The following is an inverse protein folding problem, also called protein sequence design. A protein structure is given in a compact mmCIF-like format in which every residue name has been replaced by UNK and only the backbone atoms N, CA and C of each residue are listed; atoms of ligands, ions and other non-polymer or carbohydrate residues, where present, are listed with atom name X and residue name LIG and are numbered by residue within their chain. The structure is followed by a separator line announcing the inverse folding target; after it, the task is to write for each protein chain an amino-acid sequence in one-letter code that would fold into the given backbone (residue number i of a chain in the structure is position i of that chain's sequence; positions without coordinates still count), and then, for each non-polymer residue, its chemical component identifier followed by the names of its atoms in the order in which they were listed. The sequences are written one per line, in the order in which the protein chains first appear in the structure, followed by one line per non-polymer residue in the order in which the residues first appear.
data_IF_291884190459
#
_entry.id   IF_291884190459
#
_cell.length_a   1.000
_cell.length_b   1.000
_cell.length_c   1.000
_cell.angle_alpha   90.00
_cell.angle_beta   90.00
_cell.angle_gamma   90.00
#
_symmetry.space_group_name_H-M   'P 1'
#
loop_
_entity.id
_entity.type
_entity.pdbx_description
1 polymer ?
#
# COMPACT_ATOMS: atom_id res chain seq x y z
N UNK A 1 65.20 -1.43 4.00
CA UNK A 1 65.41 0.17 4.29
C UNK A 1 64.17 0.79 3.28
N UNK A 2 63.93 1.86 3.83
CA UNK A 2 63.08 3.00 3.35
C UNK A 2 62.07 2.50 2.49
N UNK A 3 60.80 2.92 2.80
CA UNK A 3 59.75 3.37 2.47
C UNK A 3 59.73 4.92 2.31
N UNK A 4 58.04 5.25 2.06
CA UNK A 4 57.21 6.74 1.87
C UNK A 4 55.98 6.28 0.45
N UNK A 5 55.21 5.99 0.71
CA UNK A 5 54.21 7.05 0.97
C UNK A 5 52.67 6.53 -0.18
N UNK A 6 51.97 6.37 0.07
CA UNK A 6 50.61 6.39 -0.68
C UNK A 6 49.69 6.78 -0.08
N UNK A 7 49.31 8.31 -0.41
CA UNK A 7 48.40 9.18 0.01
C UNK A 7 47.08 8.62 -1.01
N UNK A 8 46.09 7.68 -0.07
CA UNK A 8 44.65 8.21 -0.44
C UNK A 8 43.56 9.36 -0.79
N UNK A 9 43.52 9.28 -2.13
CA UNK A 9 42.35 10.57 -2.85
C UNK A 9 41.32 9.67 -2.52
N UNK A 10 40.32 10.49 -1.47
CA UNK A 10 39.12 9.95 -1.62
C UNK A 10 38.51 11.09 -2.80
N UNK A 11 37.78 9.98 -3.52
CA UNK A 11 36.91 10.70 -4.51
C UNK A 11 35.59 10.55 -4.09
N UNK A 12 34.95 11.80 -4.31
CA UNK A 12 33.61 11.55 -3.94
C UNK A 12 32.64 10.86 -4.38
N UNK A 13 31.66 10.21 -3.52
CA UNK A 13 30.44 9.40 -4.07
C UNK A 13 29.52 10.78 -3.97
N UNK A 14 28.11 10.24 -4.51
CA UNK A 14 27.17 11.16 -4.85
C UNK A 14 26.10 10.91 -3.45
N UNK A 15 26.13 11.04 -2.08
CA UNK A 15 25.78 10.66 -1.50
C UNK A 15 25.59 12.42 -0.16
N UNK A 16 26.14 13.55 -0.81
CA UNK A 16 26.54 14.51 0.28
C UNK A 16 25.45 15.80 0.02
N UNK A 17 24.67 15.60 -0.65
CA UNK A 17 23.39 16.80 -1.06
C UNK A 17 22.66 16.71 -0.36
N UNK A 18 22.41 14.90 -0.07
CA UNK A 18 21.44 14.77 1.10
C UNK A 18 20.86 15.00 2.41
N UNK A 19 22.52 14.76 2.90
CA UNK A 19 22.75 14.68 4.22
C UNK A 19 22.80 16.19 4.68
N UNK A 20 23.19 17.22 3.83
CA UNK A 20 23.08 18.77 4.10
C UNK A 20 21.69 19.14 4.18
N UNK A 21 21.18 18.71 4.06
CA UNK A 21 19.18 18.93 3.69
C UNK A 21 18.33 18.38 5.09
N UNK A 22 19.13 17.33 5.39
CA UNK A 22 18.78 16.61 6.85
C UNK A 22 19.38 17.40 8.14
N UNK A 23 20.45 17.87 7.81
CA UNK A 23 21.12 18.79 8.69
C UNK A 23 20.30 20.34 8.90
N UNK A 24 19.69 20.34 7.98
CA UNK A 24 19.21 22.06 7.83
C UNK A 24 17.88 22.08 8.76
N UNK A 25 17.30 20.96 8.45
CA UNK A 25 15.88 21.02 9.41
C UNK A 25 15.80 20.94 11.01
N UNK A 26 16.88 20.38 11.26
CA UNK A 26 17.07 20.19 12.90
C UNK A 26 18.13 21.71 13.44
N UNK A 27 18.16 22.27 12.72
CA UNK A 27 19.09 23.63 13.19
C UNK A 27 18.09 24.62 13.12
N UNK A 28 16.71 24.65 13.07
CA UNK A 28 15.46 25.75 13.28
C UNK A 28 14.88 25.39 13.94
N UNK A 29 14.72 24.54 15.01
CA UNK A 29 13.91 24.23 16.09
C UNK A 29 14.56 24.28 17.29
N UNK A 30 15.26 25.39 17.90
CA UNK A 30 15.57 25.78 18.88
C UNK A 30 15.08 25.17 20.32
N UNK A 31 13.53 24.85 19.98
CA UNK A 31 12.26 24.96 20.90
C UNK A 31 12.25 23.20 21.44
N UNK A 32 12.92 22.51 21.00
CA UNK A 32 12.87 20.98 21.52
C UNK A 32 13.99 20.78 22.52
N UNK A 33 14.58 21.22 23.21
CA UNK A 33 15.76 21.26 23.85
C UNK A 33 15.31 21.47 25.72
N UNK A 34 14.27 21.95 25.61
CA UNK A 34 13.72 21.83 27.03
C UNK A 34 12.27 21.75 27.39
N UNK A 35 12.64 20.46 27.84
CA UNK A 35 11.64 19.90 28.95
C UNK A 35 12.21 19.88 30.26
N UNK A 36 11.32 20.12 31.65
CA UNK A 36 11.79 19.44 33.32
C UNK A 36 12.29 21.23 33.37
N UNK A 37 11.29 21.63 34.00
CA UNK A 37 11.23 22.67 35.09
C UNK A 37 10.45 23.64 35.15
N UNK A 38 9.30 23.12 35.42
CA UNK A 38 8.53 24.08 36.43
C UNK A 38 7.15 23.79 36.04
N UNK A 39 6.13 23.75 37.40
CA UNK A 39 4.43 23.69 37.49
C UNK A 39 3.90 22.48 37.62
N UNK A 40 3.57 22.03 38.92
CA UNK A 40 2.91 22.31 39.79
C UNK A 40 1.38 21.95 39.53
N UNK A 41 0.70 20.40 40.07
CA UNK A 41 -0.28 20.27 40.13
C UNK A 41 -1.62 21.15 40.17
N UNK A 42 -2.96 21.03 39.38
CA UNK A 42 -4.03 22.03 39.73
C UNK A 42 -5.22 20.96 39.38
N UNK A 43 -6.73 20.94 40.05
CA UNK A 43 -7.15 20.27 39.80
C UNK A 43 -8.18 20.99 38.52
N UNK A 44 -8.88 19.74 38.35
CA UNK A 44 -9.73 19.57 37.11
C UNK A 44 -10.38 20.69 37.07
N UNK A 45 -11.22 21.29 36.35
CA UNK A 45 -12.55 22.22 36.43
C UNK A 45 -13.53 21.60 34.78
N UNK A 46 -14.87 20.93 35.36
CA UNK A 46 -15.33 20.73 34.40
C UNK A 46 -15.91 21.60 33.66
N UNK A 47 -16.26 21.81 32.25
CA UNK A 47 -17.18 22.29 31.42
C UNK A 47 -18.00 21.14 30.39
N UNK A 48 -19.19 21.37 30.66
CA UNK A 48 -20.31 20.97 29.74
C UNK A 48 -20.09 21.45 28.33
N UNK A 49 -20.85 20.77 27.28
CA UNK A 49 -20.22 20.73 25.98
C UNK A 49 -21.02 21.60 24.92
N UNK A 50 -20.04 21.76 24.16
CA UNK A 50 -20.53 22.80 23.06
C UNK A 50 -20.35 21.66 21.61
N UNK A 51 -21.60 22.21 20.91
CA UNK A 51 -22.44 21.29 19.98
C UNK A 51 -21.19 20.55 18.86
N UNK A 52 -21.71 19.61 17.97
CA UNK A 52 -20.76 18.49 16.83
C UNK A 52 -21.32 19.78 15.67
N UNK A 53 -20.06 19.92 14.84
CA UNK A 53 -20.36 20.58 13.72
C UNK A 53 -19.20 19.59 12.92
N UNK A 54 -20.46 18.45 12.48
CA UNK A 54 -19.99 17.35 11.68
C UNK A 54 -20.49 18.08 9.93
N UNK A 55 -19.98 17.63 8.70
CA UNK A 55 -20.19 17.23 7.82
C UNK A 55 -20.20 18.67 7.06
N UNK A 56 -19.17 18.58 5.94
CA UNK A 56 -19.13 19.47 5.18
C UNK A 56 -18.76 18.35 4.00
N UNK A 57 -19.47 17.69 3.46
CA UNK A 57 -19.05 17.42 1.91
C UNK A 57 -18.45 18.36 0.77
N UNK A 58 -17.16 18.15 0.65
CA UNK A 58 -16.70 18.56 -0.69
C UNK A 58 -18.04 18.78 -1.87
N UNK A 59 -18.13 19.89 -2.57
CA UNK A 59 -18.69 19.59 -3.75
C UNK A 59 -18.19 18.88 -4.93
N UNK A 60 -19.54 17.91 -5.24
CA UNK A 60 -18.99 17.42 -6.45
C UNK A 60 -18.65 18.59 -7.80
N UNK A 61 -18.00 18.92 -8.44
CA UNK A 61 -17.67 18.83 -9.86
C UNK A 61 -16.95 20.69 -9.82
N UNK A 62 -15.50 20.21 -10.67
CA UNK A 62 -15.12 20.90 -11.50
C UNK A 62 -13.95 20.32 -11.85
N UNK A 63 -14.01 20.12 -13.19
CA UNK A 63 -12.29 19.51 -14.28
C UNK A 63 -11.17 20.77 -14.07
N UNK A 64 -11.14 21.42 -12.46
CA UNK A 64 -10.14 21.87 -12.66
C UNK A 64 -8.60 21.01 -12.35
N UNK A 65 -7.03 21.66 -12.83
CA UNK A 65 -6.43 20.65 -12.66
C UNK A 65 -5.94 20.69 -11.54
N UNK A 66 -6.45 19.19 -10.71
CA UNK A 66 -6.04 19.25 -8.73
C UNK A 66 -4.58 19.69 -8.68
N UNK A 67 -3.91 20.70 -8.15
CA UNK A 67 -2.65 20.95 -7.47
C UNK A 67 -2.00 19.06 -6.91
N UNK A 68 -1.26 18.93 -7.40
CA UNK A 68 -0.95 17.68 -7.04
C UNK A 68 0.33 17.48 -5.57
N UNK A 69 0.37 18.90 -5.66
CA UNK A 69 0.97 19.28 -4.57
C UNK A 69 0.20 19.55 -3.36
N UNK A 70 -1.17 19.80 -3.09
CA UNK A 70 -2.08 20.19 -2.42
C UNK A 70 -2.31 18.77 -1.20
N UNK A 71 -1.49 18.95 -0.14
CA UNK A 71 -2.38 17.86 0.87
C UNK A 71 -3.04 17.90 2.07
N UNK A 72 -4.10 17.30 2.45
CA UNK A 72 -5.09 17.39 3.62
C UNK A 72 -4.89 16.19 4.31
N UNK A 73 -4.65 16.87 5.64
CA UNK A 73 -4.65 15.82 6.82
C UNK A 73 -6.56 15.32 7.39
N UNK A 74 -6.19 14.24 7.53
CA UNK A 74 -7.76 13.98 8.32
C UNK A 74 -6.94 12.86 9.70
N UNK A 75 -7.83 13.05 10.21
CA UNK A 75 -8.05 12.22 11.66
C UNK A 75 -8.85 11.25 11.19
N UNK A 76 -8.20 10.05 11.58
CA UNK A 76 -8.28 8.37 12.14
C UNK A 76 -8.68 8.08 13.04
N UNK A 77 -9.62 8.65 13.92
CA UNK A 77 -9.51 8.15 15.61
C UNK A 77 -8.03 8.96 16.20
N UNK A 78 -8.20 8.44 17.16
CA UNK A 78 -7.31 9.57 18.28
C UNK A 78 -5.89 9.37 18.09
N UNK A 79 -5.46 8.19 17.59
CA UNK A 79 -3.82 8.08 17.52
C UNK A 79 -3.45 7.79 16.21
N UNK A 80 -4.13 8.42 15.49
CA UNK A 80 -3.84 8.20 13.54
C UNK A 80 -3.84 9.40 12.97
N UNK A 81 -3.26 10.38 12.44
CA UNK A 81 -3.36 11.16 11.11
C UNK A 81 -3.12 10.82 10.15
N UNK A 82 -4.05 10.86 9.39
CA UNK A 82 -3.67 10.50 7.36
C UNK A 82 -3.36 11.83 6.73
N UNK A 83 -2.25 11.84 5.84
CA UNK A 83 -1.97 12.54 4.86
C UNK A 83 -2.17 12.25 3.67
N UNK A 84 -2.96 12.78 2.75
CA UNK A 84 -3.93 12.73 1.67
C UNK A 84 -3.41 13.88 0.62
N UNK A 85 -2.41 13.14 -0.69
CA UNK A 85 -2.55 13.53 -1.77
C UNK A 85 -3.58 13.61 -2.83
N UNK A 86 -3.82 14.91 -3.28
CA UNK A 86 -5.05 14.76 -4.64
C UNK A 86 -6.24 14.20 -4.14
N UNK A 87 -7.08 13.56 -4.92
CA UNK A 87 -8.33 13.04 -5.35
C UNK A 87 -8.39 11.82 -5.94
N UNK A 88 -7.44 11.06 -6.51
CA UNK A 88 -7.42 10.27 -8.10
C UNK A 88 -6.44 9.03 -6.97
N UNK A 89 -6.78 7.98 -7.74
CA UNK A 89 -5.49 7.03 -7.87
C UNK A 89 -4.67 7.06 -8.66
N UNK A 90 -3.76 7.24 -8.38
CA UNK A 90 -2.43 7.89 -9.36
C UNK A 90 -0.81 6.96 -9.18
N UNK A 91 -0.41 6.64 -10.10
CA UNK A 91 0.55 5.88 -9.30
C UNK A 91 1.86 6.85 -9.10
N UNK A 92 1.87 8.37 -9.44
CA UNK A 92 2.75 9.55 -9.63
C UNK A 92 2.31 9.92 -7.97
N UNK A 93 1.31 9.77 -7.43
CA UNK A 93 0.42 10.12 -6.24
C UNK A 93 0.94 9.34 -4.91
N UNK A 94 1.20 7.49 -5.49
CA UNK A 94 1.67 7.01 -4.70
C UNK A 94 3.07 7.00 -4.29
N UNK A 95 3.69 7.42 -5.29
CA UNK A 95 5.57 7.36 -5.54
C UNK A 95 5.55 8.74 -4.38
N UNK A 96 4.85 9.45 -4.18
CA UNK A 96 4.63 10.83 -3.16
C UNK A 96 4.20 10.32 -1.97
N UNK A 97 3.35 9.38 -2.01
CA UNK A 97 3.02 8.77 -0.20
C UNK A 97 4.31 7.74 0.32
N UNK A 98 5.05 7.42 -0.69
CA UNK A 98 6.41 6.67 -0.47
C UNK A 98 7.21 7.32 -0.17
N UNK A 99 7.90 8.46 -0.84
CA UNK A 99 8.80 9.25 -0.85
C UNK A 99 8.56 9.98 1.15
N UNK A 100 7.21 10.54 1.48
CA UNK A 100 7.06 11.10 2.82
C UNK A 100 7.51 9.63 3.32
N UNK A 101 6.91 8.67 3.53
CA UNK A 101 6.68 7.69 4.09
C UNK A 101 8.91 7.29 4.43
N UNK A 102 9.50 7.32 3.91
CA UNK A 102 10.66 7.13 3.91
C UNK A 102 11.16 7.89 4.64
N UNK A 103 10.88 9.55 3.74
CA UNK A 103 11.39 10.60 4.64
C UNK A 103 10.68 10.92 5.86
N UNK A 104 9.91 10.61 6.13
CA UNK A 104 9.18 10.57 7.25
C UNK A 104 9.81 9.07 8.49
N UNK A 105 10.04 8.53 8.16
CA UNK A 105 11.04 7.36 8.59
C UNK A 105 12.67 7.66 9.22
N UNK A 106 13.13 8.26 8.06
CA UNK A 106 14.26 9.07 8.12
C UNK A 106 14.48 10.69 9.28
N UNK A 107 13.70 10.75 9.72
CA UNK A 107 13.05 11.98 10.27
C UNK A 107 13.11 12.01 11.83
N UNK A 108 12.98 10.37 12.00
CA UNK A 108 13.17 10.25 13.58
C UNK A 108 12.25 10.91 14.38
N UNK A 109 11.00 10.86 14.31
CA UNK A 109 10.57 12.35 15.11
C UNK A 109 9.65 11.44 16.37
N UNK A 110 9.83 11.95 17.70
CA UNK A 110 9.57 11.83 18.79
C UNK A 110 7.49 11.40 18.38
N UNK A 111 7.46 10.39 19.35
CA UNK A 111 6.21 10.02 19.33
C UNK A 111 5.59 9.06 18.08
N UNK A 112 6.39 9.16 17.10
CA UNK A 112 5.48 8.43 15.86
C UNK A 112 5.89 7.15 16.07
N UNK A 113 4.86 6.34 16.01
CA UNK A 113 5.11 4.32 16.12
C UNK A 113 5.15 3.82 14.87
N UNK A 114 4.22 4.28 13.39
CA UNK A 114 4.17 3.65 12.32
C UNK A 114 3.75 4.29 11.70
N UNK A 115 3.72 4.20 10.10
CA UNK A 115 3.78 4.76 8.88
C UNK A 115 2.79 3.13 8.50
N UNK A 116 1.66 3.73 7.55
CA UNK A 116 0.64 3.09 6.74
C UNK A 116 1.00 3.68 5.15
N UNK A 117 1.59 3.73 4.45
CA UNK A 117 1.35 4.01 2.93
C UNK A 117 0.14 3.36 2.27
N UNK A 118 -0.77 3.95 1.74
CA UNK A 118 -1.72 3.40 0.62
C UNK A 118 -1.75 3.93 -0.82
N UNK A 119 -2.46 4.16 -1.32
CA UNK A 119 -2.40 4.52 -2.81
C UNK A 119 -2.50 5.94 -3.21
N UNK A 120 -2.99 6.87 -2.25
CA UNK A 120 -2.72 8.54 -2.22
C UNK A 120 -2.62 9.07 -0.85
N UNK A 121 -2.15 8.11 0.25
CA UNK A 121 -2.38 8.50 1.22
C UNK A 121 -1.11 7.73 2.30
N UNK A 122 -1.27 8.45 3.32
CA UNK A 122 0.08 8.05 4.16
C UNK A 122 -0.89 8.14 5.64
N UNK A 123 -0.95 6.98 6.14
CA UNK A 123 -1.19 6.81 7.78
C UNK A 123 0.06 6.92 8.56
N UNK A 124 -0.53 8.03 9.89
CA UNK A 124 0.51 7.96 10.47
C UNK A 124 -0.16 7.69 11.91
N UNK A 125 0.77 6.55 12.46
CA UNK A 125 -0.05 6.27 13.80
C UNK A 125 1.45 6.98 15.16
N UNK A 126 0.74 7.91 16.20
CA UNK A 126 1.51 8.85 17.02
C UNK A 126 0.79 8.61 18.34
N UNK A 127 1.42 9.14 19.04
CA UNK A 127 1.71 9.11 20.37
C UNK A 127 1.28 10.38 21.20
N UNK A 128 -0.41 10.24 21.04
CA UNK A 128 -0.38 12.17 21.56
C UNK A 128 0.55 12.75 22.62
N UNK A 129 0.98 11.83 23.72
CA UNK A 129 1.53 12.21 24.72
C UNK A 129 2.91 12.75 24.91
N UNK A 130 3.36 12.34 23.30
CA UNK A 130 4.85 12.50 23.20
C UNK A 130 4.70 13.80 22.27
N UNK A 131 3.93 13.78 21.01
CA UNK A 131 3.61 14.89 20.50
C UNK A 131 2.15 14.82 19.87
N UNK A 132 2.18 16.41 19.85
CA UNK A 132 0.66 16.59 19.59
C UNK A 132 0.25 16.86 18.02
N UNK A 133 -0.80 16.54 17.76
CA UNK A 133 -1.21 16.65 16.62
C UNK A 133 -0.92 18.15 15.31
N UNK A 134 -1.68 19.10 15.95
CA UNK A 134 -0.62 20.07 15.13
C UNK A 134 0.93 20.37 15.07
N UNK A 135 1.83 19.82 15.78
CA UNK A 135 3.15 19.55 15.95
C UNK A 135 3.71 18.98 14.86
N UNK A 136 3.14 17.28 14.90
CA UNK A 136 3.12 17.00 13.32
C UNK A 136 1.95 16.95 12.09
N UNK A 137 1.67 17.41 12.26
CA UNK A 137 1.09 18.00 10.50
C UNK A 137 2.08 19.01 10.46
N UNK A 138 2.47 20.41 11.23
CA UNK A 138 3.81 20.95 10.97
C UNK A 138 4.70 20.40 10.58
N UNK A 139 5.15 19.18 11.23
CA UNK A 139 6.17 18.34 10.38
C UNK A 139 6.13 17.77 9.21
N UNK A 140 5.08 17.54 9.09
CA UNK A 140 4.72 16.77 7.81
C UNK A 140 4.38 17.39 6.59
N UNK A 141 4.19 19.36 7.06
CA UNK A 141 4.41 19.80 5.89
C UNK A 141 5.31 20.32 5.61
N UNK A 142 6.55 20.95 6.92
CA UNK A 142 7.79 20.54 6.13
C UNK A 142 8.02 19.82 5.00
N UNK A 143 8.03 18.71 5.60
CA UNK A 143 8.67 17.13 4.89
C UNK A 143 8.29 17.02 3.64
N UNK A 144 6.88 17.48 3.42
CA UNK A 144 6.36 17.77 2.19
C UNK A 144 6.94 18.95 1.07
N UNK A 145 6.48 20.00 1.15
CA UNK A 145 7.60 21.23 1.00
C UNK A 145 9.09 20.81 0.77
N UNK A 146 9.96 20.06 1.34
CA UNK A 146 11.17 19.90 0.95
C UNK A 146 11.13 18.14 0.09
N UNK A 147 9.88 17.79 -0.40
CA UNK A 147 9.63 16.54 -0.75
C UNK A 147 10.66 16.37 -1.81
N UNK A 148 11.37 15.62 -2.18
CA UNK A 148 12.14 14.62 -3.80
C UNK A 148 11.18 13.90 -3.93
N UNK A 149 10.89 14.31 -5.15
CA UNK A 149 9.55 13.36 -6.00
C UNK A 149 10.77 12.05 -6.33
N UNK A 150 10.25 10.88 -5.83
CA UNK A 150 10.48 9.67 -6.31
C UNK A 150 10.19 9.42 -8.22
N UNK A 151 11.70 8.83 -8.84
CA UNK A 151 11.17 8.74 -9.64
C UNK A 151 11.57 6.85 -10.36
N UNK A 152 11.85 6.19 -9.29
CA UNK A 152 12.12 5.11 -9.10
C UNK A 152 11.56 4.60 -7.62
N UNK A 153 11.58 3.10 -7.57
CA UNK A 153 11.12 2.57 -6.49
C UNK A 153 11.34 1.13 -6.30
N UNK A 154 12.75 0.64 -5.23
CA UNK A 154 13.24 -0.69 -5.38
C UNK A 154 11.80 -1.82 -5.31
N UNK A 155 11.54 -2.28 -6.13
CA UNK A 155 10.22 -3.12 -6.34
C UNK A 155 10.41 -5.17 -6.24
N UNK A 156 10.36 -5.47 -5.77
CA UNK A 156 10.26 -7.05 -6.30
C UNK A 156 8.95 -7.36 -6.69
N UNK A 157 9.53 -7.91 -8.44
CA UNK A 157 8.23 -8.70 -9.27
C UNK A 157 7.80 -10.28 -8.43
N UNK A 158 7.15 -10.36 -7.98
CA UNK A 158 6.64 -11.70 -7.66
C UNK A 158 5.01 -12.80 -8.47
N UNK A 159 5.84 -13.74 -8.48
CA UNK A 159 4.97 -14.76 -9.88
C UNK A 159 3.67 -14.85 -8.88
N UNK A 160 2.35 -15.09 -9.24
CA UNK A 160 1.32 -15.28 -8.48
C UNK A 160 0.34 -16.48 -9.54
N UNK A 161 0.13 -17.70 -9.14
CA UNK A 161 -0.51 -18.55 -10.17
C UNK A 161 -1.44 -18.30 -9.22
N UNK A 162 -2.63 -18.24 -10.56
CA UNK A 162 -4.21 -18.35 -10.52
C UNK A 162 -4.94 -19.73 -11.21
N UNK A 163 -5.70 -20.35 -10.69
CA UNK A 163 -7.01 -21.25 -11.45
C UNK A 163 -7.98 -20.15 -11.02
N UNK A 164 -8.54 -19.24 -12.90
CA UNK A 164 -9.07 -18.69 -13.19
C UNK A 164 -10.58 -19.93 -13.05
N UNK A 165 -11.43 -19.02 -12.96
CA UNK A 165 -12.97 -19.58 -12.71
C UNK A 165 -12.93 -20.91 -11.97
N UNK A 166 -12.24 -20.81 -10.61
CA UNK A 166 -12.21 -21.90 -10.12
C UNK A 166 -13.55 -22.36 -9.44
N UNK A 167 -13.48 -24.14 -9.15
CA UNK A 167 -14.99 -24.44 -8.12
C UNK A 167 -15.28 -23.51 -7.10
N UNK A 168 -14.21 -22.76 -6.34
CA UNK A 168 -14.51 -22.19 -4.77
C UNK A 168 -15.06 -20.78 -5.08
N UNK A 169 -14.19 -19.51 -6.24
CA UNK A 169 -15.27 -18.74 -6.48
C UNK A 169 -16.47 -18.79 -7.02
N UNK A 170 -16.25 -19.86 -7.79
CA UNK A 170 -17.72 -20.16 -8.58
C UNK A 170 -18.86 -20.54 -7.35
N UNK A 171 -18.58 -21.16 -6.14
CA UNK A 171 -19.24 -21.81 -4.91
C UNK A 171 -20.08 -20.27 -4.29
N UNK A 172 -18.48 -20.17 -3.66
CA UNK A 172 -18.63 -18.49 -3.50
C UNK A 172 -19.80 -17.46 -3.73
N UNK A 173 -19.67 -17.48 -5.59
CA UNK A 173 -20.71 -16.51 -5.49
C UNK A 173 -21.97 -16.93 -6.06
N UNK A 174 -22.08 -18.50 -6.02
CA UNK A 174 -23.79 -18.92 -6.38
C UNK A 174 -24.24 -19.22 -4.93
N UNK A 175 -23.47 -19.42 -3.43
CA UNK A 175 -24.00 -19.55 -2.31
C UNK A 175 -24.52 -17.87 -2.05
N UNK A 176 -23.97 -16.81 -2.55
CA UNK A 176 -24.76 -15.48 -2.61
C UNK A 176 -25.32 -14.88 -3.69
N UNK A 177 -26.56 -16.14 -4.37
CA UNK A 177 -27.23 -15.49 -5.54
C UNK A 177 -26.49 -14.95 -6.73
N UNK A 178 -25.23 -15.09 -6.58
CA UNK A 178 -24.63 -13.89 -7.59
C UNK A 178 -24.19 -14.91 -8.74
N UNK A 179 -24.32 -14.78 -10.00
CA UNK A 179 -23.69 -15.51 -11.34
C UNK A 179 -22.31 -15.03 -11.43
N UNK A 180 -21.53 -16.08 -12.30
CA UNK A 180 -20.31 -16.17 -12.41
C UNK A 180 -19.78 -14.67 -12.90
N UNK A 181 -18.78 -14.63 -12.34
CA UNK A 181 -18.21 -13.22 -11.97
C UNK A 181 -16.98 -12.96 -13.27
N UNK A 182 -16.28 -14.11 -13.67
CA UNK A 182 -16.40 -13.95 -15.01
C UNK A 182 -17.05 -13.96 -16.24
N UNK A 183 -18.35 -14.59 -16.33
CA UNK A 183 -19.46 -13.72 -17.39
C UNK A 183 -19.43 -12.33 -17.10
N UNK A 184 -19.84 -12.47 -16.17
CA UNK A 184 -20.05 -10.67 -15.67
C UNK A 184 -19.28 -9.59 -16.50
N UNK A 185 -17.93 -9.97 -15.66
CA UNK A 185 -16.91 -9.08 -16.09
C UNK A 185 -16.47 -9.19 -17.81
N UNK A 186 -16.47 -10.21 -18.61
CA UNK A 186 -17.12 -10.32 -19.75
C UNK A 186 -17.85 -9.57 -20.79
N UNK A 187 -19.39 -9.41 -19.95
CA UNK A 187 -20.39 -8.69 -20.52
C UNK A 187 -20.17 -7.01 -20.14
N UNK A 188 -19.95 -6.78 -19.10
CA UNK A 188 -20.06 -5.33 -18.48
C UNK A 188 -19.01 -4.37 -19.44
N UNK A 189 -17.18 -5.25 -19.72
CA UNK A 189 -16.63 -5.00 -20.81
C UNK A 189 -16.87 -4.93 -22.64
N UNK A 190 -18.01 -5.73 -22.75
CA UNK A 190 -18.28 -6.26 -24.04
C UNK A 190 -17.29 -6.78 -24.79
N UNK A 191 -16.56 -7.63 -23.94
CA UNK A 191 -15.48 -8.54 -24.53
C UNK A 191 -15.60 -10.04 -24.85
N UNK A 192 -14.77 -11.27 -25.15
CA UNK A 192 -15.20 -12.48 -25.32
C UNK A 192 -14.58 -13.04 -23.53
N UNK A 193 -15.41 -14.05 -23.00
CA UNK A 193 -15.10 -14.98 -21.62
C UNK A 193 -13.71 -14.56 -21.21
N UNK A 194 -13.04 -15.51 -22.49
CA UNK A 194 -11.45 -15.29 -22.34
C UNK A 194 -10.30 -14.25 -22.45
N UNK A 195 -11.14 -13.25 -22.74
CA UNK A 195 -10.00 -12.09 -22.57
C UNK A 195 -9.87 -11.53 -21.41
N UNK A 196 -10.98 -12.26 -20.30
CA UNK A 196 -11.05 -11.52 -18.75
C UNK A 196 -9.93 -11.71 -18.11
N UNK A 197 -9.52 -13.75 -18.91
CA UNK A 197 -8.10 -13.68 -18.18
C UNK A 197 -6.79 -13.43 -18.90
N UNK A 198 -6.94 -13.36 -19.95
CA UNK A 198 -5.75 -13.09 -20.71
C UNK A 198 -5.92 -11.64 -20.47
N UNK A 199 -6.78 -10.56 -20.20
CA UNK A 199 -6.36 -8.77 -19.49
C UNK A 199 -5.77 -8.86 -18.67
N UNK A 200 -6.21 -9.32 -17.39
CA UNK A 200 -6.54 -9.85 -15.83
C UNK A 200 -4.60 -9.66 -15.80
N UNK A 201 -4.10 -11.11 -16.09
CA UNK A 201 -3.25 -11.99 -16.00
C UNK A 201 -1.59 -10.83 -17.13
N UNK A 202 -2.50 -10.51 -18.46
CA UNK A 202 -1.09 -9.86 -18.96
C UNK A 202 -0.67 -8.30 -18.98
N UNK A 203 -1.19 -8.12 -17.72
CA UNK A 203 -0.76 -6.87 -17.00
C UNK A 203 0.21 -6.50 -15.57
N UNK A 204 1.41 -6.20 -15.43
CA UNK A 204 2.49 -5.99 -14.55
C UNK A 204 1.06 -5.30 -13.57
N UNK A 205 1.18 -6.01 -12.20
CA UNK A 205 0.42 -4.94 -10.94
C UNK A 205 1.09 -4.45 -9.74
N UNK A 206 0.93 -3.08 -9.43
CA UNK A 206 1.29 -2.63 -8.47
C UNK A 206 1.32 -2.25 -7.09
N UNK A 207 1.83 -2.71 -6.16
CA UNK A 207 0.80 -3.49 -4.70
C UNK A 207 0.84 -1.71 -4.03
N UNK A 208 0.33 -0.73 -4.54
CA UNK A 208 -0.62 0.29 -3.61
C UNK A 208 -0.83 0.67 -1.94
N UNK A 209 -1.38 -0.78 -1.55
CA UNK A 209 -1.43 -0.49 -0.54
C UNK A 209 -1.65 -2.41 0.24
N UNK A 210 -1.54 -2.47 1.57
CA UNK A 210 -1.18 -3.82 2.05
C UNK A 210 -1.84 -3.31 3.75
N UNK A 211 -3.07 -4.31 3.86
CA UNK A 211 -3.81 -3.95 5.00
C UNK A 211 -5.52 -4.49 4.32
N UNK A 212 -6.05 -4.09 5.52
CA UNK A 212 -7.40 -4.14 5.52
C UNK A 212 -7.51 -6.01 6.39
N UNK A 213 -7.01 -6.87 5.91
CA UNK A 213 -6.44 -7.66 6.77
C UNK A 213 -4.98 -8.00 6.17
N UNK A 214 -4.08 -9.42 6.99
CA UNK A 214 -3.01 -9.05 6.93
C UNK A 214 -2.71 -10.32 5.73
N UNK A 215 -1.58 -9.35 5.01
CA UNK A 215 -1.16 -9.55 3.32
C UNK A 215 -2.16 -9.32 2.17
N UNK A 216 -3.47 -8.71 2.47
CA UNK A 216 -4.60 -8.44 1.62
C UNK A 216 -4.13 -7.06 1.07
N UNK A 217 -3.36 -7.46 -0.39
CA UNK A 217 -2.86 -6.32 -1.22
C UNK A 217 -4.29 -5.33 -2.13
N UNK A 218 -4.13 -4.82 -2.68
CA UNK A 218 -4.77 -3.60 -3.13
C UNK A 218 -3.70 -3.20 -4.39
N UNK A 219 -3.74 -3.34 -5.76
CA UNK A 219 -2.74 -3.17 -6.61
C UNK A 219 -4.18 -2.62 -7.90
N UNK A 220 -3.16 -2.11 -8.58
CA UNK A 220 -3.32 -1.02 -9.74
C UNK A 220 -2.18 -1.98 -10.63
N UNK A 221 -2.99 -1.86 -11.83
CA UNK A 221 -2.22 -2.18 -13.20
C UNK A 221 -1.28 -1.10 -13.48
N UNK A 222 -0.39 -1.70 -14.25
CA UNK A 222 0.94 -1.22 -15.25
C UNK A 222 0.30 -1.02 -16.28
N UNK A 223 0.10 0.27 -16.72
CA UNK A 223 -0.76 0.25 -18.00
C UNK A 223 -1.97 0.23 -18.40
N UNK A 224 -2.40 -0.28 -19.33
CA UNK A 224 -3.91 -0.13 -19.46
C UNK A 224 -4.21 -1.79 -19.41
N UNK A 225 -5.20 -2.25 -18.45
CA UNK A 225 -5.77 -3.28 -18.15
C UNK A 225 -7.04 -3.67 -19.16
N UNK A 226 -7.85 -2.71 -19.32
CA UNK A 226 -8.99 -2.63 -20.31
C UNK A 226 -9.71 -3.61 -20.02
N UNK A 227 -9.67 -3.97 -18.59
CA UNK A 227 -11.10 -4.52 -17.35
C UNK A 227 -10.83 -3.68 -16.57
N UNK A 228 -12.20 -3.64 -15.77
CA UNK A 228 -13.09 -3.12 -14.93
C UNK A 228 -14.29 -3.84 -14.65
N UNK A 229 -14.52 -3.77 -13.01
CA UNK A 229 -15.74 -4.60 -12.68
C UNK A 229 -16.41 -3.60 -11.58
N UNK A 230 -17.32 -3.23 -11.43
CA UNK A 230 -17.85 -2.80 -10.03
C UNK A 230 -17.97 -3.48 -8.65
N UNK A 231 -18.02 -3.31 -7.31
CA UNK A 231 -18.19 -4.26 -6.77
C UNK A 231 -19.95 -4.65 -6.74
N UNK A 232 -19.88 -5.78 -5.80
CA UNK A 232 -21.11 -6.38 -5.63
C UNK A 232 -21.85 -5.06 -4.74
N UNK A 233 -23.26 -5.07 -5.22
CA UNK A 233 -24.61 -4.18 -4.62
C UNK A 233 -24.27 -4.41 -3.02
N UNK A 234 -24.40 -5.58 -3.15
CA UNK A 234 -24.53 -6.30 -1.36
C UNK A 234 -23.22 -6.83 -1.06
N UNK A 235 -22.26 -6.60 -0.46
CA UNK A 235 -21.39 -7.95 0.08
C UNK A 235 -21.51 -8.95 0.44
N UNK A 236 -20.85 -10.29 0.13
CA UNK A 236 -20.67 -10.93 0.18
C UNK A 236 -20.50 -11.72 2.03
N UNK A 237 -21.34 -12.31 2.45
CA UNK A 237 -21.00 -12.80 3.81
C UNK A 237 -19.66 -13.33 4.38
N UNK A 238 -19.24 -13.71 3.24
CA UNK A 238 -17.74 -14.80 3.76
C UNK A 238 -17.31 -14.85 2.19
N UNK A 239 -15.79 -15.06 1.81
CA UNK A 239 -14.98 -15.38 0.71
C UNK A 239 -14.28 -16.58 0.92
N UNK A 240 -13.53 -17.36 0.18
CA UNK A 240 -12.80 -18.43 0.71
C UNK A 240 -10.92 -17.48 0.49
N UNK A 241 -10.53 -18.44 1.56
CA UNK A 241 -9.45 -17.85 1.66
C UNK A 241 -8.78 -18.75 0.25
N UNK A 242 -7.57 -17.46 -0.08
CA UNK A 242 -6.86 -18.00 -1.68
C UNK A 242 -7.60 -17.17 -3.09
N UNK A 243 -8.58 -16.60 -3.00
CA UNK A 243 -9.40 -15.92 -4.16
C UNK A 243 -8.59 -14.92 -3.89
N UNK A 244 -8.29 -14.61 -5.62
CA UNK A 244 -7.94 -13.12 -6.52
C UNK A 244 -9.42 -12.27 -6.65
N UNK A 245 -9.47 -11.29 -6.34
CA UNK A 245 -10.10 -10.34 -7.43
C UNK A 245 -10.35 -9.43 -7.94
N UNK A 246 -11.39 -8.63 -8.35
CA UNK A 246 -11.23 -7.48 -9.02
C UNK A 246 -12.76 -6.22 -8.44
N UNK A 247 -12.36 -4.99 -8.02
CA UNK A 247 -13.03 -4.14 -7.93
C UNK A 247 -12.46 -2.54 -8.67
N UNK A 248 -13.69 -2.24 -9.37
CA UNK A 248 -12.81 -0.95 -10.31
C UNK A 248 -11.83 -1.97 -11.85
N UNK A 249 -10.46 -1.19 -11.52
CA UNK A 249 -9.35 -1.84 -11.62
C UNK A 249 -8.67 -2.36 -11.01
N UNK A 250 -8.80 -2.37 -9.76
CA UNK A 250 -7.84 -2.77 -8.38
C UNK A 250 -8.15 -4.18 -8.53
N UNK A 251 -7.42 -5.04 -8.13
CA UNK A 251 -7.23 -6.22 -8.10
C UNK A 251 -6.96 -6.54 -6.35
N UNK A 252 -7.18 -7.77 -5.93
CA UNK A 252 -6.72 -8.15 -4.29
C UNK A 252 -7.15 -9.36 -4.31
N UNK A 253 -6.80 -10.14 -3.12
CA UNK A 253 -6.94 -11.26 -2.54
C UNK A 253 -7.24 -11.30 -1.37
N UNK A 254 -8.20 -12.29 -0.56
CA UNK A 254 -9.02 -12.95 0.64
C UNK A 254 -7.47 -14.01 1.40
N UNK A 255 -7.25 -13.61 2.09
CA UNK A 255 -5.61 -14.28 3.09
C UNK A 255 -6.99 -15.43 4.18
N UNK A 256 -7.55 -14.84 4.56
CA UNK A 256 -8.51 -15.73 5.38
C UNK A 256 -10.12 -15.53 5.04
N UNK A 257 -10.73 -16.24 5.47
CA UNK A 257 -12.29 -16.35 4.95
C UNK A 257 -12.88 -15.17 5.80
N UNK A 258 -13.55 -13.92 5.21
CA UNK A 258 -13.68 -13.04 5.59
C UNK A 258 -14.95 -12.22 4.37
N UNK A 259 -16.03 -11.40 4.76
CA UNK A 259 -16.98 -10.83 3.48
C UNK A 259 -15.98 -10.11 2.96
N UNK A 260 -16.69 -9.84 1.38
CA UNK A 260 -15.91 -9.20 0.28
C UNK A 260 -16.85 -8.46 -0.81
N UNK A 261 -16.77 -7.54 -1.55
CA UNK A 261 -17.72 -6.93 -2.44
C UNK A 261 -17.02 -7.19 -3.72
N UNK A 262 -15.79 -7.60 -3.84
CA UNK A 262 -15.26 -7.78 -5.11
C UNK A 262 -15.63 -8.90 -5.96
N UNK A 263 -15.55 -8.61 -7.59
CA UNK A 263 -15.65 -9.57 -8.41
C UNK A 263 -14.73 -10.82 -7.97
N UNK A 264 -15.35 -12.08 -8.18
CA UNK A 264 -14.18 -13.00 -7.74
C UNK A 264 -13.72 -13.67 -9.16
N UNK A 265 -12.40 -13.51 -9.21
CA UNK A 265 -11.74 -13.98 -10.11
C UNK A 265 -11.16 -15.96 -10.70
N UNK A 266 -10.51 -15.72 -9.30
CA UNK A 266 -10.07 -17.45 -9.09
C UNK A 266 -9.20 -17.43 -8.01
N UNK A 267 -8.11 -18.89 -7.72
CA UNK A 267 -8.10 -19.05 -6.72
C UNK A 267 -6.54 -19.00 -7.21
N UNK A 268 -5.22 -18.77 -6.16
CA UNK A 268 -4.04 -19.17 -6.02
C UNK A 268 -3.39 -20.30 -4.79
N UNK A 269 -2.78 -21.34 -5.30
CA UNK A 269 -2.65 -22.04 -4.38
C UNK A 269 -1.38 -21.71 -3.11
N UNK A 270 -0.56 -20.44 -3.69
CA UNK A 270 0.35 -20.14 -2.82
C UNK A 270 -0.34 -19.38 -1.36
N UNK A 271 0.38 -19.68 -0.59
CA UNK A 271 0.01 -18.75 0.92
C UNK A 271 1.10 -17.23 0.50
N UNK A 272 0.06 -16.13 0.42
CA UNK A 272 0.35 -14.92 1.03
C UNK A 272 0.71 -14.07 2.14
N UNK A 273 -0.12 -15.27 2.40
CA UNK A 273 0.11 -15.02 4.53
C UNK A 273 0.30 -16.13 5.46
N UNK A 274 1.17 -16.04 5.66
CA UNK A 274 1.21 -17.91 6.68
C UNK A 274 2.21 -17.40 7.76
N UNK A 275 0.82 -17.42 9.27
CA UNK A 275 1.80 -17.03 10.72
C UNK A 275 2.64 -17.82 11.17
N UNK A 276 3.09 -18.93 10.43
CA UNK A 276 3.42 -20.23 11.23
C UNK A 276 4.74 -19.78 10.28
N UNK A 277 4.97 -19.01 9.17
CA UNK A 277 6.29 -18.76 8.42
C UNK A 277 6.78 -20.28 8.04
N UNK A 278 6.41 -21.25 7.51
CA UNK A 278 6.90 -22.56 7.13
C UNK A 278 7.99 -22.51 6.20
N UNK A 279 8.04 -21.54 5.05
CA UNK A 279 8.70 -21.35 3.95
C UNK A 279 9.65 -20.11 3.98
N UNK A 280 10.76 -19.88 3.64
CA UNK A 280 12.00 -19.50 3.46
C UNK A 280 11.21 -17.88 3.20
N UNK A 281 10.58 -17.72 2.60
CA UNK A 281 9.82 -16.25 1.39
C UNK A 281 8.95 -15.78 2.42
N UNK A 282 8.93 -16.58 4.12
CA UNK A 282 8.86 -15.58 5.24
C UNK A 282 9.28 -15.21 6.02
N UNK A 283 10.62 -14.99 5.73
CA UNK A 283 11.40 -14.83 6.92
C UNK A 283 11.68 -13.54 7.88
N UNK A 284 11.10 -12.75 6.34
CA UNK A 284 10.66 -11.05 7.14
C UNK A 284 9.60 -11.05 7.85
N UNK A 285 8.69 -12.05 7.95
CA UNK A 285 7.59 -11.96 8.79
C UNK A 285 6.32 -12.54 7.67
N UNK A 286 4.97 -12.86 8.42
CA UNK A 286 4.22 -13.38 7.66
C UNK A 286 3.46 -12.80 6.73
N UNK A 287 3.64 -12.04 6.70
CA UNK A 287 2.73 -11.49 5.23
C UNK A 287 3.73 -11.41 3.96
N UNK A 288 3.74 -11.35 2.61
CA UNK A 288 4.21 -11.51 1.81
C UNK A 288 4.68 -10.55 1.23
N UNK A 289 3.33 -9.89 0.33
CA UNK A 289 3.66 -8.70 -0.14
C UNK A 289 3.83 -7.23 0.45
N UNK A 290 4.38 -6.53 0.22
CA UNK A 290 4.76 -5.39 0.23
C UNK A 290 4.24 -4.44 -0.60
N UNK A 291 3.97 -3.13 0.23
CA UNK A 291 3.65 -1.57 -0.72
C UNK A 291 4.97 -1.45 -1.92
N UNK A 292 4.76 -1.30 -2.56
CA UNK A 292 6.18 -1.22 -4.19
C UNK A 292 6.10 -2.74 -4.80
N UNK A 293 6.01 -3.79 -4.14
CA UNK A 293 6.05 -5.18 -5.00
C UNK A 293 4.88 -4.68 -6.23
N UNK A 294 5.87 -5.56 -6.92
CA UNK A 294 5.10 -5.59 -8.40
C UNK A 294 4.39 -7.12 -8.57
N UNK A 295 3.55 -7.81 -8.92
CA UNK A 295 3.08 -8.78 -9.49
C UNK A 295 2.61 -9.11 -10.72
N UNK A 296 2.97 -10.18 -11.05
CA UNK A 296 1.75 -10.65 -12.31
C UNK A 296 1.37 -12.31 -12.04
N UNK A 297 0.21 -12.42 -12.18
CA UNK A 297 -0.47 -13.36 -12.39
C UNK A 297 -0.40 -14.37 -13.85
N UNK A 298 -0.18 -15.59 -13.24
CA UNK A 298 0.31 -16.73 -14.37
C UNK A 298 -1.25 -17.87 -14.17
N UNK A 299 -1.85 -17.33 -15.14
CA UNK A 299 -3.00 -18.52 -15.27
C UNK A 299 -2.57 -20.32 -15.08
N UNK A 300 -3.08 -21.02 -14.44
CA UNK A 300 -3.32 -22.42 -14.30
C UNK A 300 -4.24 -23.28 -14.14
N UNK A 301 -3.71 -24.35 -14.65
CA UNK A 301 -4.77 -25.82 -14.39
C UNK A 301 -5.29 -26.05 -13.26
N UNK A 302 -6.57 -26.89 -12.91
CA UNK A 302 -6.89 -27.15 -11.62
C UNK A 302 -5.82 -28.32 -11.31
N UNK A 303 -5.15 -29.65 -12.24
CA UNK A 303 -3.64 -29.75 -11.64
C UNK A 303 -2.56 -29.37 -11.27
N UNK A 304 -2.01 -28.29 -12.37
CA UNK A 304 -1.49 -27.49 -11.79
C UNK A 304 -1.70 -26.65 -10.03
N UNK A 305 -2.78 -26.53 -10.02
CA UNK A 305 -3.29 -26.18 -8.54
C UNK A 305 -2.95 -26.61 -7.78
N UNK A 306 -3.65 -28.03 -7.45
CA UNK A 306 -3.21 -29.22 -6.57
C UNK A 306 -1.69 -29.46 -6.45
N UNK A 307 -0.64 -29.56 -7.38
CA UNK A 307 0.54 -29.71 -7.34
C UNK A 307 0.96 -28.75 -6.22
N UNK A 308 0.96 -27.77 -6.85
CA UNK A 308 1.35 -26.11 -5.71
C UNK A 308 1.24 -26.18 -4.86
N UNK A 309 -0.23 -26.39 -4.53
CA UNK A 309 -0.88 -26.24 -3.08
C UNK A 309 -0.16 -27.65 -2.17
N UNK A 310 0.04 -28.92 -2.61
CA UNK A 310 0.99 -30.00 -2.03
C UNK A 310 1.89 -29.00 -1.48
N UNK A 311 3.13 -28.76 -2.45
CA UNK A 311 4.37 -28.16 -2.48
C UNK A 311 4.56 -27.02 -1.75
N UNK A 312 3.37 -25.94 -1.32
CA UNK A 312 3.53 -25.17 -0.28
C UNK A 312 2.70 -25.26 1.31
N UNK A 313 1.62 -26.95 1.17
CA UNK A 313 1.56 -27.05 2.13
C UNK A 313 2.46 -27.96 2.88
N UNK A 314 3.38 -28.50 2.09
CA UNK A 314 4.47 -29.08 2.78
C UNK A 314 5.89 -28.52 2.89
N UNK A 315 5.87 -26.75 2.53
CA UNK A 315 6.76 -25.70 3.03
C UNK A 315 7.58 -25.76 1.95
N UNK A 316 7.63 -26.67 0.61
CA UNK A 316 8.85 -27.27 -0.06
C UNK A 316 8.65 -25.99 -1.43
N UNK A 317 7.61 -25.48 -1.66
CA UNK A 317 7.39 -24.45 -2.55
C UNK A 317 7.98 -23.53 -2.86
N UNK A 318 8.66 -23.40 -4.02
CA UNK A 318 9.79 -22.36 -4.14
C UNK A 318 9.29 -20.82 -4.98
N UNK A 319 8.83 -20.35 -4.17
CA UNK A 319 8.32 -18.38 -4.38
C UNK A 319 9.11 -18.09 -5.36
N UNK A 320 9.07 -18.12 -6.99
CA UNK A 320 9.28 -16.36 -7.49
C UNK A 320 8.81 -15.18 -7.26
N UNK A 321 10.09 -14.73 -6.59
CA UNK A 321 10.48 -13.63 -6.12
C UNK A 321 12.03 -12.75 -6.50
N UNK A 322 11.72 -12.06 -7.96
CA UNK A 322 12.54 -11.55 -8.28
C UNK A 322 13.06 -10.20 -7.93
N UNK A 323 14.32 -9.40 -7.25
CA UNK A 323 14.86 -8.13 -6.98
C UNK A 323 14.63 -7.47 -8.31
N UNK A 324 14.21 -5.48 -7.76
CA UNK A 324 14.20 -5.15 -9.31
C UNK A 324 13.99 -3.66 -8.93
N UNK A 325 13.77 -2.70 -10.06
CA UNK A 325 13.41 -1.45 -9.47
C UNK A 325 12.43 -0.96 -10.55
N UNK A 326 11.11 -0.37 -10.31
CA UNK A 326 10.30 0.05 -10.74
C UNK A 326 10.50 1.55 -10.81
N UNK A 327 10.35 1.88 -12.27
CA UNK A 327 10.32 3.43 -12.90
C UNK A 327 9.32 4.35 -12.84
N UNK A 328 8.42 5.26 -12.95
CA UNK A 328 7.46 6.16 -13.01
C UNK A 328 8.03 6.13 -14.78
N UNK A 329 7.20 6.14 -15.34
CA UNK A 329 7.26 6.26 -17.01
C UNK A 329 6.91 7.71 -16.85
N UNK A 330 7.49 8.60 -18.09
CA UNK A 330 7.32 9.78 -18.58
C UNK A 330 5.86 10.33 -18.66
N UNK A 331 4.78 9.18 -18.84
CA UNK A 331 3.50 9.57 -18.81
C UNK A 331 2.50 9.61 -17.59
N UNK A 332 3.42 8.78 -17.03
CA UNK A 332 2.39 8.72 -15.65
C UNK A 332 3.37 9.67 -14.58
N UNK A 333 3.80 10.60 -14.23
CA UNK A 333 4.98 11.94 -13.77
C UNK A 333 5.01 12.69 -14.12
#
# INVERSE_FOLDING_TARGET
MRGAGHAAGHGDLPGDRHARAVLGVLRRAPHLRRTLQDRGVHPLRRRHPAASRSDRRPPSGDTGGTDMTEIVFRSLGDLELCVEFGDRIDLALNFRVLALDRALKDAKVPGMRETVPTHRSLGVVYDPVLIRRRDLERVLTDLVTDLVELTEFPSRLVTIPVWYDDPWSRECARAHGVGNNIDYLAEVNGVPREEVVARHAGVLHWVSAVGFQPSTYQAVPLGEMGLTGPKYERPRKWTDPGIVCLAGTITSYYPVRSPGGYQLLGRTPIDLFDPSRRNAAFADGPVLPRVGDRHRYVPISGEEYEEIRAAVVSGRYEYQIEAGVHRLAAADA
#
